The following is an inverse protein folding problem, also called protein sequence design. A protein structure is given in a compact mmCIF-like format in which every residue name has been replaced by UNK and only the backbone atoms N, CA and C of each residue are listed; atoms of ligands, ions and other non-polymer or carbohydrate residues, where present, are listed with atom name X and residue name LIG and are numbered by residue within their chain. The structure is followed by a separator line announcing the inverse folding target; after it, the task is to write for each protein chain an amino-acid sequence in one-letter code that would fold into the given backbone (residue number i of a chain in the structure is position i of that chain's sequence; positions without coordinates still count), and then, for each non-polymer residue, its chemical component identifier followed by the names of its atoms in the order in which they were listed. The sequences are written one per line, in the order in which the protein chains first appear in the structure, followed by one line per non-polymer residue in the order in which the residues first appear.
data_IF_560146175334
#
_entry.id   IF_560146175334
#
_cell.length_a   1.000
_cell.length_b   1.000
_cell.length_c   1.000
_cell.angle_alpha   90.00
_cell.angle_beta   90.00
_cell.angle_gamma   90.00
#
_symmetry.space_group_name_H-M   'P 1'
#
loop_
_entity.id
_entity.type
_entity.pdbx_description
1 polymer ?
#
# COMPACT_ATOMS: atom_id res chain seq x y z
N UNK A 1 -11.18 11.11 32.80
CA UNK A 1 -11.73 11.46 31.64
C UNK A 1 -10.73 11.14 30.17
N UNK A 2 -11.41 10.92 29.43
CA UNK A 2 -10.16 11.08 28.20
C UNK A 2 -9.44 12.62 27.67
N UNK A 3 -8.15 12.67 28.23
CA UNK A 3 -7.42 14.27 27.71
C UNK A 3 -7.61 14.95 29.53
N UNK A 4 -7.76 14.17 30.42
CA UNK A 4 -7.12 14.50 32.07
C UNK A 4 -5.73 14.11 32.35
N UNK A 5 -4.84 15.47 32.55
CA UNK A 5 -3.60 15.10 32.72
C UNK A 5 -3.62 15.19 33.89
N UNK A 6 -4.46 15.49 34.61
CA UNK A 6 -4.21 15.29 36.12
C UNK A 6 -5.30 14.31 36.89
N UNK A 7 -5.06 13.59 38.09
CA UNK A 7 -5.78 12.82 39.20
C UNK A 7 -5.47 12.93 40.60
N UNK A 8 -6.67 13.60 41.36
CA UNK A 8 -6.58 14.10 42.64
C UNK A 8 -6.96 12.84 43.52
N UNK A 9 -6.06 11.99 44.29
CA UNK A 9 -6.72 11.19 45.26
C UNK A 9 -6.44 11.78 46.77
N UNK A 10 -7.67 11.88 47.34
CA UNK A 10 -8.00 12.41 48.71
C UNK A 10 -7.85 11.27 49.75
N UNK A 11 -6.66 11.11 50.94
CA UNK A 11 -7.57 10.41 51.90
C UNK A 11 -7.51 11.07 53.25
N UNK A 12 -8.44 10.58 54.08
CA UNK A 12 -8.86 11.36 55.21
C UNK A 12 -8.88 10.30 56.45
N UNK A 13 -8.59 10.59 57.66
CA UNK A 13 -8.18 9.79 58.84
C UNK A 13 -9.40 10.43 59.58
N UNK A 14 -10.37 9.95 60.34
CA UNK A 14 -10.73 11.02 61.56
C UNK A 14 -10.00 11.07 62.78
N UNK A 15 -9.61 9.66 63.36
CA UNK A 15 -8.63 9.45 64.54
C UNK A 15 -7.86 8.14 64.02
N UNK A 16 -6.93 7.65 63.13
CA UNK A 16 -6.01 6.98 62.98
C UNK A 16 -4.58 7.42 61.62
N UNK A 17 -4.14 6.94 61.58
CA UNK A 17 -3.02 7.26 60.73
C UNK A 17 -3.60 6.57 59.44
N UNK A 18 -3.19 7.09 58.47
CA UNK A 18 -3.59 6.19 57.16
C UNK A 18 -1.97 6.48 56.52
N UNK A 19 -1.35 5.05 56.47
CA UNK A 19 -0.33 5.38 55.94
C UNK A 19 -0.45 4.51 53.96
N UNK A 20 0.17 5.11 53.54
CA UNK A 20 0.26 4.75 51.75
C UNK A 20 1.62 4.01 51.78
N UNK A 21 1.64 3.16 51.05
CA UNK A 21 2.53 2.11 50.52
C UNK A 21 2.94 2.64 49.18
N UNK A 22 1.70 2.24 48.61
CA UNK A 22 1.82 2.20 46.93
C UNK A 22 0.48 3.15 46.36
N UNK A 23 0.93 3.77 45.36
CA UNK A 23 -0.66 4.26 44.64
C UNK A 23 0.21 3.72 43.30
N UNK A 24 -1.11 2.91 42.56
CA UNK A 24 -0.73 2.26 41.07
C UNK A 24 -2.19 3.20 40.11
N UNK A 25 -1.84 4.17 39.23
CA UNK A 25 -2.64 4.52 38.13
C UNK A 25 -2.77 3.77 37.10
N UNK A 26 -3.72 3.08 36.87
CA UNK A 26 -3.52 2.44 35.27
C UNK A 26 -4.12 3.42 34.36
N UNK A 27 -3.90 4.27 33.35
CA UNK A 27 -4.18 4.93 32.64
C UNK A 27 -4.50 4.07 30.99
N UNK A 28 -6.00 4.27 30.97
CA UNK A 28 -6.17 3.59 29.73
C UNK A 28 -6.61 4.69 28.83
N UNK A 29 -5.91 4.52 27.88
CA UNK A 29 -6.01 5.57 26.83
C UNK A 29 -6.55 4.48 25.62
N UNK A 30 -7.61 4.60 24.61
CA UNK A 30 -8.44 4.37 23.91
C UNK A 30 -7.82 4.91 22.80
N UNK A 31 -7.13 4.06 21.59
CA UNK A 31 -6.71 4.78 20.73
C UNK A 31 -6.65 3.64 19.46
N UNK A 32 -6.76 4.41 18.58
CA UNK A 32 -6.60 3.56 17.10
C UNK A 32 -4.72 3.30 16.61
N UNK A 33 -4.97 2.26 16.09
CA UNK A 33 -3.57 2.02 15.48
C UNK A 33 -3.75 1.52 13.94
N UNK A 34 -3.52 2.41 12.99
CA UNK A 34 -3.55 2.60 11.70
C UNK A 34 -2.27 1.77 11.40
N UNK A 35 -2.63 0.92 10.37
CA UNK A 35 -1.79 -0.14 9.54
C UNK A 35 -1.97 0.08 7.90
N UNK A 36 -1.11 -0.23 7.28
CA UNK A 36 -1.39 -0.22 5.41
C UNK A 36 -0.55 -1.52 5.05
N UNK A 37 -1.04 -2.15 4.19
CA UNK A 37 -0.51 -3.15 3.34
C UNK A 37 -0.50 -3.16 1.89
N UNK A 38 -0.21 -2.87 0.86
CA UNK A 38 0.18 -3.03 -0.61
C UNK A 38 -0.16 -4.88 -0.72
N UNK A 39 -1.29 -4.96 -1.24
CA UNK A 39 -2.18 -6.11 -1.57
C UNK A 39 -2.01 -6.49 -3.27
N UNK A 40 -2.16 -5.70 -4.38
CA UNK A 40 -1.54 -5.96 -5.49
C UNK A 40 -0.99 -4.85 -6.67
N UNK A 41 -0.25 -4.62 -7.61
CA UNK A 41 0.05 -3.48 -8.26
C UNK A 41 -0.11 -4.41 -9.44
N UNK A 42 -1.67 -3.26 -10.17
CA UNK A 42 -1.16 -3.79 -11.92
C UNK A 42 -0.91 -2.49 -12.62
N UNK A 43 0.15 -3.20 -13.43
CA UNK A 43 0.76 -2.28 -14.30
C UNK A 43 1.02 -3.11 -15.85
N UNK A 44 0.97 -2.17 -16.64
CA UNK A 44 1.05 -2.74 -18.06
C UNK A 44 2.26 -2.10 -19.31
N UNK A 45 3.10 -2.91 -19.75
CA UNK A 45 4.26 -2.70 -20.77
C UNK A 45 4.14 -1.22 -21.31
N UNK A 46 5.01 -0.57 -21.43
CA UNK A 46 4.82 0.55 -21.99
C UNK A 46 4.61 2.08 -21.36
N UNK A 47 3.11 1.30 -20.02
CA UNK A 47 2.76 2.70 -19.59
C UNK A 47 3.10 3.06 -17.76
N UNK A 48 3.07 4.08 -17.51
CA UNK A 48 3.72 4.50 -16.02
C UNK A 48 1.93 4.76 -15.50
N UNK A 49 0.99 4.13 -15.93
CA UNK A 49 -0.01 4.09 -15.22
C UNK A 49 -0.10 3.18 -14.32
N UNK A 50 -0.71 3.11 -12.90
CA UNK A 50 -0.70 1.99 -12.03
C UNK A 50 -2.13 1.86 -11.29
N UNK A 51 -2.57 0.70 -11.17
CA UNK A 51 -3.28 0.51 -10.51
C UNK A 51 -3.27 -0.23 -9.00
N UNK A 52 -3.17 0.41 -7.78
CA UNK A 52 -2.92 -0.15 -6.56
C UNK A 52 -4.22 -0.69 -6.13
N UNK A 53 -4.10 -1.79 -5.35
CA UNK A 53 -5.33 -2.45 -4.49
C UNK A 53 -4.21 -2.45 -2.91
N UNK A 54 -4.83 -2.07 -1.76
CA UNK A 54 -4.05 -1.66 -0.80
C UNK A 54 -5.36 -1.75 0.44
N UNK A 55 -4.86 -2.19 1.99
CA UNK A 55 -5.82 -2.59 2.62
C UNK A 55 -5.04 -1.78 3.66
N UNK A 56 -6.14 -0.90 4.64
CA UNK A 56 -5.70 -0.08 5.59
C UNK A 56 -6.14 -0.74 6.83
N UNK A 57 -5.52 -0.97 7.91
CA UNK A 57 -5.77 -2.00 9.01
C UNK A 57 -6.35 -1.11 10.60
N UNK A 58 -6.92 -1.47 11.24
CA UNK A 58 -7.44 -0.94 12.73
C UNK A 58 -6.86 -2.23 14.15
N UNK A 59 -5.54 -2.67 13.67
CA UNK A 59 -5.09 -3.52 14.48
C UNK A 59 -3.78 -3.33 15.61
N UNK A 60 -4.72 -4.13 16.55
CA UNK A 60 -3.69 -3.85 17.62
C UNK A 60 -4.19 -2.80 18.41
N UNK A 61 -5.51 -1.84 17.92
CA UNK A 61 -6.43 -0.97 18.93
C UNK A 61 -6.65 -1.00 19.23
N UNK A 62 -7.26 0.23 20.52
CA UNK A 62 -8.61 -0.21 21.25
C UNK A 62 -9.70 0.94 21.23
N UNK A 63 -9.38 1.38 20.12
CA UNK A 63 -10.15 2.15 19.55
C UNK A 63 -11.02 2.19 17.99
N UNK A 64 -11.53 2.69 17.56
CA UNK A 64 -12.09 2.38 16.07
C UNK A 64 -11.05 4.09 15.49
N UNK A 65 -10.55 3.59 14.20
CA UNK A 65 -9.76 4.11 13.04
C UNK A 65 -11.03 4.87 12.46
N UNK A 66 -11.12 6.50 12.65
CA UNK A 66 -12.42 7.16 12.08
C UNK A 66 -12.47 7.33 10.32
N UNK A 67 -13.40 7.09 10.07
CA UNK A 67 -13.59 7.82 8.39
C UNK A 67 -12.67 8.64 8.57
N UNK A 68 -12.40 8.94 6.91
CA UNK A 68 -11.65 10.45 6.43
C UNK A 68 -10.37 10.52 6.85
N UNK A 69 -9.85 9.23 7.52
CA UNK A 69 -8.22 9.01 7.78
C UNK A 69 -7.44 9.04 6.98
N UNK A 70 -6.86 10.24 6.75
CA UNK A 70 -5.86 10.41 5.26
C UNK A 70 -4.71 9.33 5.03
N UNK A 71 -4.67 9.47 3.45
CA UNK A 71 -3.60 8.22 2.98
C UNK A 71 -2.68 9.16 1.96
N UNK A 72 -2.07 8.98 2.16
CA UNK A 72 -0.62 9.67 0.90
C UNK A 72 0.23 8.49 0.26
N UNK A 73 0.63 9.05 -1.13
CA UNK A 73 1.04 7.86 -1.67
C UNK A 73 2.64 9.17 -2.47
N UNK A 74 3.34 7.91 -2.01
CA UNK A 74 4.88 9.17 -2.77
C UNK A 74 5.52 8.15 -3.52
N UNK A 75 6.11 8.54 -4.58
CA UNK A 75 7.20 8.00 -5.23
C UNK A 75 8.64 8.43 -5.05
N UNK A 76 9.35 8.37 -4.78
CA UNK A 76 10.79 8.25 -4.37
C UNK A 76 10.54 9.77 -3.17
N UNK A 77 9.84 9.98 -2.39
CA UNK A 77 9.58 10.72 -1.26
C UNK A 77 8.62 12.04 -2.32
N UNK A 78 8.34 12.10 -3.26
CA UNK A 78 7.23 12.92 -4.06
C UNK A 78 6.32 12.63 -3.88
N UNK A 79 5.14 13.42 -3.48
CA UNK A 79 3.73 12.59 -3.22
C UNK A 79 2.85 12.75 -4.40
N UNK A 80 2.57 12.01 -5.12
CA UNK A 80 1.79 11.23 -6.15
C UNK A 80 0.52 11.57 -6.49
N UNK A 81 -0.19 10.90 -5.23
CA UNK A 81 -1.21 10.96 -4.77
C UNK A 81 -1.99 10.92 -3.18
N UNK A 82 -2.91 11.35 -2.81
CA UNK A 82 -3.90 11.39 -1.51
C UNK A 82 -5.18 10.55 -1.82
N UNK A 83 -5.31 9.50 -0.68
CA UNK A 83 -7.09 9.26 -0.54
C UNK A 83 -7.07 9.72 0.93
N UNK A 84 -8.50 8.59 1.48
CA UNK A 84 -8.88 9.07 2.66
C UNK A 84 -9.64 7.53 2.84
N UNK A 85 -9.93 7.07 4.14
CA UNK A 85 -10.46 6.09 4.27
C UNK A 85 -12.12 6.26 4.08
N UNK A 86 -12.91 4.91 3.69
CA UNK A 86 -14.57 5.68 3.61
C UNK A 86 -15.75 5.16 4.65
N UNK A 87 -14.95 4.94 5.71
CA UNK A 87 -16.08 4.10 6.76
C UNK A 87 -14.66 4.21 8.17
N UNK A 88 -15.38 4.31 8.82
CA UNK A 88 -14.82 3.85 10.90
C UNK A 88 -14.55 2.46 10.62
N UNK A 89 -13.55 2.07 10.75
CA UNK A 89 -12.32 0.88 10.56
C UNK A 89 -12.61 0.63 12.24
N UNK A 90 -13.84 -0.79 12.55
CA UNK A 90 -13.97 -1.22 13.68
C UNK A 90 -12.36 -2.00 14.75
N UNK A 91 -12.21 -1.52 15.85
CA UNK A 91 -11.24 -2.47 16.41
C UNK A 91 -10.72 -3.54 15.61
N UNK A 92 -9.29 -4.05 15.68
CA UNK A 92 -9.20 -5.42 14.67
C UNK A 92 -9.67 -5.63 13.30
N UNK A 93 -9.99 -5.05 12.62
CA UNK A 93 -11.26 -4.62 11.36
C UNK A 93 -10.12 -4.26 10.47
N UNK A 94 -10.31 -4.39 9.14
CA UNK A 94 -9.62 -3.45 7.74
C UNK A 94 -10.63 -2.76 7.02
N UNK A 95 -10.07 -2.01 5.78
CA UNK A 95 -10.84 -1.85 4.82
C UNK A 95 -9.63 -1.75 3.56
N UNK A 96 -10.20 -2.50 2.47
CA UNK A 96 -9.56 -2.65 1.17
C UNK A 96 -9.92 -1.80 0.02
N UNK A 97 -8.88 -0.77 -0.31
CA UNK A 97 -9.55 0.08 -1.55
C UNK A 97 -8.88 -0.06 -2.15
N UNK A 98 -9.16 0.93 -3.56
CA UNK A 98 -8.11 0.79 -4.88
C UNK A 98 -7.91 1.83 -5.43
N UNK A 99 -6.47 2.54 -6.46
CA UNK A 99 -6.10 3.82 -6.31
C UNK A 99 -5.70 3.75 -7.83
N UNK A 100 -6.17 4.73 -9.01
CA UNK A 100 -5.27 4.47 -9.60
C UNK A 100 -4.41 5.87 -10.23
N UNK A 101 -3.35 5.99 -10.49
CA UNK A 101 -2.49 7.24 -10.84
C UNK A 101 -1.09 6.47 -11.88
N UNK A 102 -1.08 8.11 -12.32
CA UNK A 102 0.26 8.04 -13.40
C UNK A 102 1.46 8.52 -12.76
N UNK A 103 2.28 8.01 -13.10
CA UNK A 103 3.77 8.55 -12.57
C UNK A 103 4.74 9.37 -13.34
N UNK A 104 5.19 10.73 -13.44
CA UNK A 104 5.37 11.28 -14.71
C UNK A 104 6.77 10.83 -15.13
N UNK A 105 6.91 11.09 -16.55
CA UNK A 105 7.99 10.63 -17.21
C UNK A 105 9.66 10.87 -16.32
N UNK A 106 9.08 11.83 -15.37
CA UNK A 106 10.63 12.40 -15.07
C UNK A 106 11.34 12.04 -13.90
N UNK A 107 9.87 11.42 -13.43
CA UNK A 107 10.43 10.21 -12.16
C UNK A 107 11.38 8.89 -13.20
N UNK A 108 12.51 7.86 -12.28
CA UNK A 108 13.34 6.80 -12.77
C UNK A 108 12.39 5.57 -13.42
N UNK A 109 12.52 5.27 -14.06
CA UNK A 109 11.65 3.68 -14.43
C UNK A 109 11.65 2.76 -13.07
N UNK A 110 12.57 2.90 -11.98
CA UNK A 110 12.55 2.14 -10.67
C UNK A 110 12.19 3.05 -9.77
N UNK A 111 10.79 3.12 -9.16
CA UNK A 111 10.76 3.78 -8.21
C UNK A 111 10.87 3.20 -6.75
N UNK A 112 10.69 3.80 -5.47
CA UNK A 112 9.71 3.66 -4.32
C UNK A 112 8.61 3.95 -4.20
N UNK A 113 7.84 3.02 -4.35
CA UNK A 113 6.44 3.70 -4.26
C UNK A 113 5.97 3.35 -2.23
N UNK A 114 6.03 4.70 -1.77
CA UNK A 114 5.53 4.45 -0.79
C UNK A 114 3.86 5.03 -0.08
N UNK A 115 3.37 4.15 0.56
CA UNK A 115 1.82 4.62 1.25
C UNK A 115 2.21 4.65 2.97
N UNK A 116 1.30 5.79 3.09
CA UNK A 116 1.63 5.91 4.51
C UNK A 116 -0.01 6.64 5.37
N UNK A 117 -0.83 5.71 5.77
CA UNK A 117 -1.86 6.04 6.57
C UNK A 117 -1.66 6.98 7.66
N UNK A 118 -2.59 7.91 7.70
CA UNK A 118 -2.73 8.96 8.93
C UNK A 118 -2.02 10.17 8.19
N UNK A 119 -1.45 10.18 6.91
CA UNK A 119 -0.93 11.15 6.20
C UNK A 119 -1.52 12.13 5.91
N UNK A 120 -1.72 13.75 5.50
CA UNK A 120 -1.88 14.61 5.13
C UNK A 120 -1.10 15.07 3.59
N UNK A 121 -0.51 14.02 3.09
CA UNK A 121 0.77 14.69 2.50
C UNK A 121 1.79 15.65 2.49
N UNK A 122 2.24 15.69 3.57
CA UNK A 122 3.02 16.50 4.28
C UNK A 122 4.15 15.86 5.56
N UNK A 123 3.88 14.24 5.39
CA UNK A 123 4.55 13.97 6.23
C UNK A 123 4.04 13.37 7.90
N UNK A 124 2.76 14.05 8.19
CA UNK A 124 2.60 13.93 9.64
C UNK A 124 1.36 13.85 9.27
N UNK A 125 0.90 12.84 10.50
CA UNK A 125 -0.65 12.39 10.85
C UNK A 125 -1.33 13.20 11.75
N UNK A 126 -2.46 13.13 11.81
CA UNK A 126 -3.88 14.36 12.36
C UNK A 126 -4.13 13.35 13.64
N UNK A 127 -4.25 11.94 13.82
CA UNK A 127 -4.79 11.29 14.65
C UNK A 127 -3.91 10.91 15.70
N UNK A 128 -3.75 10.75 16.89
CA UNK A 128 -3.18 9.80 17.99
C UNK A 128 -2.93 8.22 17.73
N UNK A 129 -2.30 7.77 17.65
CA UNK A 129 -1.96 6.27 17.85
C UNK A 129 -1.32 5.45 18.86
N UNK A 130 -2.00 4.54 18.96
CA UNK A 130 -1.14 3.34 20.18
C UNK A 130 0.81 3.53 19.43
N UNK A 131 0.40 2.81 17.78
CA UNK A 131 1.87 3.01 17.61
C UNK A 131 1.83 4.25 16.08
N UNK A 132 2.79 5.03 16.29
CA UNK A 132 3.11 6.16 15.08
C UNK A 132 4.24 5.52 13.63
N UNK A 133 4.31 4.11 14.12
CA UNK A 133 5.76 3.53 13.37
C UNK A 133 5.22 2.83 12.53
N UNK A 134 4.60 2.04 12.20
CA UNK A 134 3.57 0.91 11.72
C UNK A 134 2.91 1.47 10.17
N UNK A 135 2.24 2.85 9.74
CA UNK A 135 1.57 3.73 9.58
C UNK A 135 1.98 3.39 8.29
N UNK A 136 2.81 2.61 7.49
CA UNK A 136 3.38 3.21 5.97
C UNK A 136 4.03 1.46 5.71
N UNK A 137 4.01 1.23 4.21
CA UNK A 137 4.03 0.27 3.48
C UNK A 137 4.91 1.05 2.39
N UNK A 138 5.93 -0.38 2.07
CA UNK A 138 7.24 0.41 0.96
C UNK A 138 6.80 -0.48 -0.28
N UNK A 139 7.35 -0.46 -1.54
CA UNK A 139 7.47 -1.32 -2.34
C UNK A 139 8.01 -0.79 -3.84
N UNK A 140 9.17 -1.42 -4.33
CA UNK A 140 9.51 -1.63 -5.15
C UNK A 140 9.21 -1.59 -6.81
N UNK A 141 9.19 -0.70 -7.54
CA UNK A 141 8.42 -0.67 -9.15
C UNK A 141 8.94 -0.33 -9.70
N UNK A 142 9.63 -1.31 -10.78
CA UNK A 142 10.08 -1.47 -12.27
C UNK A 142 9.12 -0.91 -13.53
N UNK A 143 8.98 0.07 -13.72
CA UNK A 143 8.22 -0.11 -15.04
C UNK A 143 8.96 -0.83 -16.39
N UNK A 144 8.27 -1.47 -16.92
CA UNK A 144 8.63 -2.46 -17.89
C UNK A 144 8.63 -1.34 -19.30
N UNK A 145 9.97 -1.63 -20.21
CA UNK A 145 9.33 -1.27 -21.21
C UNK A 145 9.56 -1.89 -22.30
N UNK A 146 9.11 -2.51 -23.96
CA UNK A 146 8.56 -3.59 -24.56
C UNK A 146 9.96 -3.01 -25.52
N UNK A 147 11.07 -3.88 -25.22
CA UNK A 147 11.86 -3.78 -26.62
C UNK A 147 11.21 -4.74 -27.59
N UNK A 148 9.87 -4.27 -28.51
CA UNK A 148 9.37 -4.49 -29.69
C UNK A 148 10.54 -4.16 -30.71
N UNK A 149 11.03 -5.31 -31.58
CA UNK A 149 11.63 -4.68 -32.72
C UNK A 149 10.46 -3.69 -33.66
N UNK A 150 10.89 -2.70 -34.44
CA UNK A 150 10.29 -1.85 -35.41
C UNK A 150 9.87 -2.69 -36.61
N UNK A 151 10.12 -4.18 -36.90
CA UNK A 151 9.61 -5.18 -37.88
C UNK A 151 10.12 -6.66 -37.50
N UNK A 152 9.15 -7.45 -37.33
CA UNK A 152 9.37 -8.64 -37.44
C UNK A 152 9.49 -9.66 -38.91
N UNK A 153 9.84 -10.40 -38.62
CA UNK A 153 10.04 -11.49 -39.71
C UNK A 153 8.55 -12.26 -40.03
N UNK A 154 7.80 -11.77 -41.46
CA UNK A 154 6.95 -13.20 -41.47
C UNK A 154 6.70 -14.25 -41.04
N UNK A 155 6.38 -14.49 -39.88
CA UNK A 155 5.60 -16.01 -39.50
C UNK A 155 5.33 -16.76 -41.12
N UNK A 156 6.38 -17.82 -41.14
CA UNK A 156 5.86 -19.40 -42.28
C UNK A 156 5.17 -20.49 -41.26
N UNK A 157 4.09 -20.48 -42.08
CA UNK A 157 3.51 -22.00 -41.11
C UNK A 157 3.26 -22.80 -42.05
N UNK A 158 2.56 -23.96 -42.00
CA UNK A 158 2.09 -25.07 -42.51
C UNK A 158 0.45 -24.89 -43.13
N UNK A 159 0.07 -24.76 -43.92
CA UNK A 159 -1.05 -24.53 -44.31
C UNK A 159 -1.84 -25.95 -44.22
N UNK A 160 -2.81 -26.49 -43.42
CA UNK A 160 -3.34 -27.60 -42.82
C UNK A 160 -4.85 -27.64 -43.90
N UNK A 161 -5.11 -26.71 -45.20
CA UNK A 161 -6.76 -26.10 -45.31
C UNK A 161 -7.58 -25.61 -44.70
N UNK A 162 -8.57 -25.54 -45.14
CA UNK A 162 -9.81 -25.24 -44.15
C UNK A 162 -9.63 -23.54 -43.57
N UNK A 163 -8.77 -22.95 -44.12
CA UNK A 163 -8.69 -21.71 -43.51
C UNK A 163 -7.95 -21.83 -42.22
N UNK A 164 -7.22 -22.89 -41.99
CA UNK A 164 -6.28 -23.32 -40.75
C UNK A 164 -4.43 -23.41 -41.31
N UNK A 165 -4.16 -22.54 -40.21
CA UNK A 165 -2.10 -22.38 -40.12
C UNK A 165 -1.91 -22.86 -39.01
N UNK A 166 -0.75 -23.95 -38.87
CA UNK A 166 0.13 -23.41 -37.42
C UNK A 166 1.40 -22.60 -37.92
N UNK A 167 1.74 -21.94 -36.73
CA UNK A 167 2.52 -21.00 -36.62
C UNK A 167 3.68 -21.47 -35.71
N UNK A 168 4.68 -21.82 -35.71
CA UNK A 168 5.77 -21.67 -34.55
C UNK A 168 6.40 -20.19 -34.34
N UNK A 169 5.36 -20.04 -32.83
CA UNK A 169 5.65 -18.63 -32.66
C UNK A 169 7.49 -18.50 -31.86
N UNK A 170 7.97 -19.34 -31.52
CA UNK A 170 9.38 -19.66 -30.81
C UNK A 170 10.17 -18.84 -31.85
N UNK A 171 9.80 -18.85 -33.13
CA UNK A 171 10.90 -18.28 -34.19
C UNK A 171 10.58 -16.66 -34.39
N UNK A 172 9.52 -16.27 -33.31
CA UNK A 172 9.59 -14.59 -33.42
C UNK A 172 10.03 -14.07 -32.13
N UNK A 173 9.72 -15.16 -31.13
CA UNK A 173 10.59 -14.65 -29.50
C UNK A 173 11.98 -14.06 -30.15
N UNK A 174 12.82 -14.80 -30.84
CA UNK A 174 14.16 -14.86 -30.87
C UNK A 174 14.68 -13.30 -31.47
N UNK A 175 13.37 -13.10 -32.50
CA UNK A 175 13.93 -11.43 -33.42
C UNK A 175 12.93 -10.42 -32.12
N UNK A 176 12.27 -10.76 -31.35
CA UNK A 176 11.74 -9.71 -30.07
C UNK A 176 13.06 -9.83 -29.02
N UNK A 177 13.25 -10.44 -28.22
CA UNK A 177 14.68 -10.68 -27.43
C UNK A 177 15.14 -11.88 -27.58
N UNK A 178 16.42 -11.49 -28.14
CA UNK A 178 17.61 -12.74 -28.40
C UNK A 178 17.91 -13.22 -26.93
N UNK A 179 17.49 -12.68 -25.63
CA UNK A 179 18.00 -13.53 -24.58
C UNK A 179 16.75 -13.80 -23.79
N UNK A 180 15.54 -13.99 -24.78
CA UNK A 180 14.63 -14.55 -24.08
C UNK A 180 14.43 -16.25 -23.65
N UNK A 181 13.92 -16.37 -21.94
CA UNK A 181 14.35 -18.21 -21.66
C UNK A 181 13.02 -18.19 -22.67
N UNK A 182 12.73 -18.95 -22.89
CA UNK A 182 10.99 -19.95 -23.57
C UNK A 182 10.72 -20.32 -22.62
N UNK A 183 10.97 -20.90 -20.87
CA UNK A 183 10.16 -21.12 -20.08
C UNK A 183 9.20 -20.03 -19.46
N UNK A 184 9.76 -19.13 -19.56
CA UNK A 184 9.20 -18.06 -18.85
C UNK A 184 7.97 -17.17 -19.84
N UNK A 185 7.98 -17.28 -21.23
CA UNK A 185 7.34 -16.91 -22.20
C UNK A 185 5.61 -17.18 -22.37
N UNK A 186 4.43 -16.17 -21.65
CA UNK A 186 3.31 -16.00 -21.54
C UNK A 186 3.00 -15.74 -23.40
N UNK A 187 1.87 -16.39 -24.04
CA UNK A 187 1.27 -15.56 -25.13
C UNK A 187 -0.03 -15.82 -24.87
N UNK A 188 -0.51 -14.73 -24.99
CA UNK A 188 -1.99 -14.21 -24.64
C UNK A 188 -2.95 -14.14 -26.43
N UNK A 189 -4.02 -14.80 -26.14
CA UNK A 189 -4.80 -14.88 -27.21
C UNK A 189 -5.89 -13.33 -27.04
#
# INVERSE_FOLDING_TARGET
NVGDTSATIQLSSGQDLVMVNNIITVLNSQLPDATVAVDTIDQRCNSRQLTLEYTIGNLNSTQLLPANTPIAFYADSNLIAQAQTTNDIAINSTESNVISFTIAPSNSNTINLTIVVDDTGTGNGIITEINEINNTANTLIDFLESSAPTSLSPLTGCNFGNNEAVFNLSNALNEINPSFDLETAVFYQ
#
